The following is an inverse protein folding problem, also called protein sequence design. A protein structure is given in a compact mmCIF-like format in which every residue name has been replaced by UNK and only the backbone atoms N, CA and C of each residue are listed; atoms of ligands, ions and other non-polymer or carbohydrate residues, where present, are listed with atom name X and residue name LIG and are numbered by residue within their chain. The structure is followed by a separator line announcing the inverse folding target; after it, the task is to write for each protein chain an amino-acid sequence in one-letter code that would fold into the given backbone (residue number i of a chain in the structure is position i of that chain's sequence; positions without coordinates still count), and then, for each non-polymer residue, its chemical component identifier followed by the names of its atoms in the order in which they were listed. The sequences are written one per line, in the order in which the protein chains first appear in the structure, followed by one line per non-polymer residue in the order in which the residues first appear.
data_IF_788754741044
#
_entry.id   IF_788754741044
#
_cell.length_a   1.000
_cell.length_b   1.000
_cell.length_c   1.000
_cell.angle_alpha   90.00
_cell.angle_beta   90.00
_cell.angle_gamma   90.00
#
_symmetry.space_group_name_H-M   'P 1'
#
loop_
_entity.id
_entity.type
_entity.pdbx_description
1 polymer ?
#
# COMPACT_ATOMS: atom_id res chain seq x y z
N UNK A 1 37.02 -32.72 6.36
CA UNK A 1 35.45 -31.06 6.67
C UNK A 1 34.62 -31.12 6.48
N UNK A 2 33.90 -31.52 6.58
CA UNK A 2 32.28 -31.18 5.64
C UNK A 2 32.08 -29.46 5.94
N UNK A 3 31.97 -28.88 4.75
CA UNK A 3 31.30 -27.87 4.38
C UNK A 3 30.05 -27.70 5.42
N UNK A 4 30.09 -27.02 6.70
CA UNK A 4 29.23 -26.27 7.61
C UNK A 4 28.18 -25.40 7.07
N UNK A 5 28.94 -24.72 6.24
CA UNK A 5 28.18 -23.61 5.52
C UNK A 5 27.30 -23.88 4.21
N UNK A 6 27.72 -24.91 3.69
CA UNK A 6 26.96 -25.15 3.19
C UNK A 6 25.45 -26.16 2.86
N UNK A 7 25.92 -26.98 4.36
CA UNK A 7 24.62 -27.70 4.98
C UNK A 7 23.50 -27.31 5.51
N UNK A 8 24.10 -25.91 6.39
CA UNK A 8 22.96 -24.58 6.77
C UNK A 8 22.26 -24.05 5.79
N UNK A 9 23.16 -23.63 4.52
CA UNK A 9 22.53 -22.99 3.51
C UNK A 9 21.19 -23.98 2.78
N UNK A 10 21.95 -25.20 3.02
CA UNK A 10 20.88 -26.31 2.29
C UNK A 10 19.57 -26.66 3.43
N UNK A 11 19.90 -26.53 4.75
CA UNK A 11 18.68 -26.87 5.61
C UNK A 11 17.87 -25.70 5.44
N UNK A 12 18.36 -24.33 4.92
CA UNK A 12 17.38 -23.23 5.59
C UNK A 12 16.93 -22.76 4.14
N UNK A 13 17.63 -23.19 2.84
CA UNK A 13 16.67 -23.90 1.80
C UNK A 13 15.48 -24.27 1.42
N UNK A 14 15.84 -25.68 2.28
CA UNK A 14 14.58 -26.66 2.55
C UNK A 14 13.57 -26.21 3.12
N UNK A 15 13.73 -25.78 4.51
CA UNK A 15 13.22 -25.01 5.38
C UNK A 15 11.79 -24.01 4.29
N UNK A 16 13.04 -22.90 3.67
CA UNK A 16 11.97 -22.46 3.15
C UNK A 16 11.28 -22.70 2.15
N UNK A 17 11.64 -23.76 1.18
CA UNK A 17 10.98 -24.06 -0.07
C UNK A 17 9.68 -24.95 0.86
N UNK A 18 9.78 -26.03 2.05
CA UNK A 18 9.08 -26.00 2.65
C UNK A 18 7.65 -24.97 3.44
N UNK A 19 8.28 -24.09 3.44
CA UNK A 19 7.20 -23.28 4.36
C UNK A 19 6.46 -22.19 2.73
N UNK A 20 7.11 -22.90 1.59
CA UNK A 20 6.34 -21.60 0.34
C UNK A 20 5.41 -22.57 -0.13
N UNK A 21 5.83 -24.16 -0.05
CA UNK A 21 4.88 -25.02 -0.17
C UNK A 21 3.39 -25.11 0.74
N UNK A 22 3.42 -24.74 2.34
CA UNK A 22 2.23 -24.72 3.01
C UNK A 22 1.43 -23.83 2.19
N UNK A 23 0.82 -24.11 1.16
CA UNK A 23 -0.69 -23.80 0.80
C UNK A 23 -1.66 -25.15 1.23
N UNK A 24 -1.24 -26.15 1.51
CA UNK A 24 -1.92 -27.40 2.13
C UNK A 24 -1.79 -27.34 3.65
N UNK A 25 -2.43 -26.34 4.97
CA UNK A 25 -2.00 -25.72 5.73
C UNK A 25 -2.91 -27.35 6.65
N UNK A 26 -2.06 -28.19 7.40
CA UNK A 26 -2.71 -28.76 8.57
C UNK A 26 -3.98 -28.48 9.21
N UNK A 27 -4.50 -29.03 9.00
CA UNK A 27 -6.54 -28.72 9.95
C UNK A 27 -6.11 -28.58 11.53
N UNK A 28 -4.93 -28.87 12.25
CA UNK A 28 -4.42 -28.91 13.18
C UNK A 28 -4.23 -27.71 13.87
N UNK A 29 -3.49 -27.66 12.77
CA UNK A 29 -2.17 -26.22 12.85
C UNK A 29 -3.34 -24.85 12.52
N UNK A 30 -4.23 -24.93 11.44
CA UNK A 30 -5.28 -23.75 11.18
C UNK A 30 -5.59 -23.78 12.67
N UNK A 31 -6.40 -24.64 13.44
CA UNK A 31 -6.62 -25.00 14.81
C UNK A 31 -5.95 -24.57 15.79
N UNK A 32 -4.80 -24.44 15.38
CA UNK A 32 -4.13 -23.91 16.75
C UNK A 32 -3.91 -22.65 16.23
N UNK A 33 -3.49 -21.71 15.05
CA UNK A 33 -3.39 -20.54 14.51
C UNK A 33 -4.93 -19.83 14.86
N UNK A 34 -6.27 -20.29 14.73
CA UNK A 34 -7.22 -19.90 14.98
C UNK A 34 -7.32 -19.25 16.96
N UNK A 35 -7.05 -20.23 17.73
CA UNK A 35 -7.13 -20.04 18.66
C UNK A 35 -5.94 -18.84 19.41
N UNK A 36 -5.58 -18.48 18.43
CA UNK A 36 -4.28 -17.28 19.32
C UNK A 36 -4.64 -16.18 18.16
N UNK A 37 -5.48 -16.03 17.19
CA UNK A 37 -6.57 -14.99 16.53
C UNK A 37 -7.70 -14.58 17.36
N UNK A 38 -8.12 -14.71 18.41
CA UNK A 38 -9.68 -14.76 18.86
C UNK A 38 -9.35 -13.08 19.40
N UNK A 39 -10.42 -12.63 18.63
CA UNK A 39 -11.04 -11.25 19.11
C UNK A 39 -11.05 -10.74 20.08
N UNK A 40 -10.79 -9.73 20.93
CA UNK A 40 -10.90 -8.92 22.29
C UNK A 40 -12.23 -8.82 22.76
N UNK A 41 -12.54 -9.08 23.67
CA UNK A 41 -14.28 -8.97 23.88
C UNK A 41 -14.52 -7.00 24.06
N UNK A 42 -15.75 -6.95 24.15
CA UNK A 42 -16.14 -5.22 23.68
C UNK A 42 -15.67 -5.05 24.74
N UNK A 43 -15.73 -5.06 25.84
CA UNK A 43 -14.92 -4.40 27.05
C UNK A 43 -13.72 -3.67 26.70
N UNK A 44 -12.47 -4.14 25.94
CA UNK A 44 -11.27 -3.98 25.70
C UNK A 44 -11.42 -3.22 24.62
N UNK A 45 -12.62 -2.85 23.96
CA UNK A 45 -13.48 -1.52 22.89
C UNK A 45 -13.07 0.05 23.55
N UNK A 46 -13.71 0.09 24.87
CA UNK A 46 -13.90 1.17 25.91
C UNK A 46 -12.83 2.78 25.43
N UNK A 47 -12.09 1.99 25.64
CA UNK A 47 -10.94 3.68 25.21
C UNK A 47 -10.70 3.85 23.63
N UNK A 48 -11.22 2.91 22.59
CA UNK A 48 -11.27 3.60 21.52
C UNK A 48 -12.63 4.07 21.03
N UNK A 49 -13.81 3.99 21.89
CA UNK A 49 -14.94 4.20 21.72
C UNK A 49 -15.32 5.91 22.40
N UNK A 50 -14.56 5.81 23.10
CA UNK A 50 -13.95 7.88 23.65
C UNK A 50 -12.94 8.21 22.71
N UNK A 51 -12.74 8.15 21.53
CA UNK A 51 -11.50 8.83 20.54
C UNK A 51 -12.73 8.94 19.71
N UNK A 52 -12.54 10.39 19.32
CA UNK A 52 -13.64 11.03 17.61
C UNK A 52 -13.50 9.40 16.89
N UNK A 53 -14.29 9.48 16.11
CA UNK A 53 -14.16 7.80 15.29
C UNK A 53 -13.12 8.84 13.92
N UNK A 54 -12.62 7.61 13.42
CA UNK A 54 -11.71 8.40 12.10
C UNK A 54 -12.61 8.59 11.06
N UNK A 55 -11.76 9.73 10.47
CA UNK A 55 -12.56 9.85 9.71
C UNK A 55 -12.82 9.20 8.05
N UNK A 56 -13.33 9.48 7.36
CA UNK A 56 -14.38 8.42 6.93
C UNK A 56 -13.25 7.67 5.31
N UNK A 57 -12.67 8.60 4.99
CA UNK A 57 -12.19 8.14 4.21
C UNK A 57 -10.64 7.12 4.79
N UNK A 58 -10.51 7.52 5.78
CA UNK A 58 -9.68 6.32 6.60
C UNK A 58 -10.21 5.35 7.02
N UNK A 59 -11.23 5.42 7.51
CA UNK A 59 -11.36 3.88 8.10
C UNK A 59 -12.35 3.33 6.82
N UNK A 60 -12.50 3.54 6.06
CA UNK A 60 -13.92 3.05 4.63
C UNK A 60 -13.27 3.15 3.56
N UNK A 61 -11.79 3.32 3.40
CA UNK A 61 -11.29 3.60 2.09
C UNK A 61 -10.20 3.15 2.20
N UNK A 62 -9.16 3.66 3.29
CA UNK A 62 -7.78 3.31 2.86
C UNK A 62 -7.64 1.92 3.90
N UNK A 63 -8.16 1.54 5.06
CA UNK A 63 -8.58 0.54 5.90
C UNK A 63 -9.18 -0.26 5.77
N UNK A 64 -8.65 -1.59 4.93
CA UNK A 64 -9.37 -2.97 4.14
C UNK A 64 -9.99 -3.72 5.05
N UNK A 65 -9.76 -4.10 6.36
CA UNK A 65 -10.86 -4.40 7.27
C UNK A 65 -11.96 -3.46 7.32
N UNK A 66 -11.75 -2.02 7.36
CA UNK A 66 -12.63 -1.20 7.84
C UNK A 66 -13.23 -0.82 6.31
N UNK A 67 -12.97 -1.06 5.29
CA UNK A 67 -13.93 -0.97 3.84
C UNK A 67 -14.52 -2.62 3.64
N UNK A 68 -13.83 -3.52 4.50
CA UNK A 68 -15.00 -4.68 4.00
C UNK A 68 -16.07 -4.66 4.90
N UNK A 69 -15.96 -4.48 5.98
CA UNK A 69 -17.22 -4.42 7.01
C UNK A 69 -17.95 -3.07 6.86
N UNK A 70 -17.46 -1.95 6.46
CA UNK A 70 -18.51 -0.99 5.47
C UNK A 70 -19.27 -0.89 5.00
N UNK A 71 -18.37 -2.02 3.40
CA UNK A 71 -19.43 -2.47 2.46
C UNK A 71 -20.12 -3.69 2.59
N UNK A 72 -19.91 -4.54 3.82
CA UNK A 72 -20.64 -5.80 4.11
C UNK A 72 -21.73 -5.33 4.88
N UNK A 73 -21.96 -3.91 5.74
CA UNK A 73 -22.69 -3.27 6.10
C UNK A 73 -23.97 -2.61 5.25
N UNK A 74 -23.38 -2.00 4.33
CA UNK A 74 -24.23 -1.63 3.14
C UNK A 74 -25.30 -2.16 2.10
N UNK A 75 -24.23 -3.76 2.25
CA UNK A 75 -25.15 -4.68 1.79
C UNK A 75 -26.41 -5.00 2.47
N UNK A 76 -25.82 -4.93 3.89
CA UNK A 76 -27.44 -5.50 4.80
C UNK A 76 -28.46 -4.77 4.45
N UNK A 77 -28.24 -3.19 3.94
CA UNK A 77 -29.60 -2.61 4.12
C UNK A 77 -30.21 -2.04 2.81
N UNK A 78 -31.53 -2.59 2.86
CA UNK A 78 -31.68 -1.92 1.44
C UNK A 78 -31.95 -0.53 0.83
N UNK A 79 -31.89 -0.23 1.63
CA UNK A 79 -31.69 1.38 0.88
C UNK A 79 -30.29 1.83 0.76
N UNK A 80 -29.57 0.90 0.65
CA UNK A 80 -28.25 1.52 0.13
C UNK A 80 -27.20 0.40 -0.55
N UNK A 81 -28.28 -0.88 -1.38
CA UNK A 81 -27.96 -1.74 -2.26
C UNK A 81 -27.91 -0.85 -3.58
N UNK A 82 -28.70 0.05 -4.07
CA UNK A 82 -28.64 0.77 -4.89
C UNK A 82 -27.23 1.41 -5.51
N UNK A 83 -26.40 2.19 -4.04
CA UNK A 83 -25.23 2.52 -4.43
C UNK A 83 -24.27 1.49 -4.39
N UNK A 84 -24.03 0.87 -3.35
CA UNK A 84 -23.04 -0.45 -3.42
C UNK A 84 -23.12 -0.82 -5.11
N UNK A 85 -24.04 -1.10 -5.84
CA UNK A 85 -24.22 -1.90 -7.72
C UNK A 85 -23.80 -0.98 -8.04
N UNK A 86 -24.54 0.24 -8.00
CA UNK A 86 -23.61 0.98 -8.74
C UNK A 86 -22.13 1.05 -8.42
N UNK A 87 -21.51 1.56 -7.61
CA UNK A 87 -19.76 1.90 -7.19
C UNK A 87 -19.21 0.67 -7.67
N UNK A 88 -20.20 -0.96 -7.12
CA UNK A 88 -18.73 -2.11 -8.11
C UNK A 88 -19.05 -2.23 -9.51
N UNK A 89 -19.98 -1.57 -10.16
CA UNK A 89 -20.29 -1.58 -11.62
C UNK A 89 -19.50 -0.19 -12.28
N UNK A 90 -19.14 0.64 -11.54
CA UNK A 90 -17.85 1.62 -11.55
C UNK A 90 -16.69 1.07 -11.67
N UNK A 91 -16.24 0.34 -10.52
CA UNK A 91 -15.09 -0.34 -10.39
C UNK A 91 -14.95 -1.28 -11.25
N UNK A 92 -15.90 -1.67 -11.63
CA UNK A 92 -15.69 -2.90 -12.85
C UNK A 92 -15.55 -1.93 -13.90
N UNK A 93 -16.00 -1.15 -14.68
CA UNK A 93 -15.66 -0.18 -15.76
C UNK A 93 -14.00 0.38 -15.75
N UNK A 94 -13.89 1.00 -14.53
CA UNK A 94 -12.34 1.23 -14.47
C UNK A 94 -11.39 0.33 -14.58
N UNK A 95 -11.70 -1.01 -13.88
CA UNK A 95 -10.66 -2.32 -14.33
C UNK A 95 -10.95 -2.55 -15.70
N UNK A 96 -11.84 -2.79 -16.61
CA UNK A 96 -12.14 -3.14 -17.93
C UNK A 96 -11.10 -2.83 -18.65
N UNK A 97 -10.40 -3.77 -18.98
CA UNK A 97 -9.82 -3.73 -20.80
C UNK A 97 -10.51 -2.82 -21.36
N UNK A 98 -9.79 -2.37 -22.87
CA UNK A 98 -10.48 -1.11 -23.56
C UNK A 98 -10.85 -2.09 -24.72
N UNK A 99 -12.07 -2.01 -25.18
CA UNK A 99 -12.54 -2.66 -25.82
C UNK A 99 -14.69 -2.74 -26.00
N UNK A 100 -15.10 -3.12 -26.57
CA UNK A 100 -16.67 -3.64 -26.69
C UNK A 100 -17.55 -3.53 -25.15
N UNK A 101 -16.78 -4.24 -24.39
CA UNK A 101 -17.38 -4.77 -23.32
C UNK A 101 -16.99 -3.58 -22.28
N UNK A 102 -16.40 -2.68 -22.40
CA UNK A 102 -15.85 -1.77 -21.85
C UNK A 102 -16.91 -0.27 -22.11
N UNK A 103 -17.27 -0.19 -23.55
CA UNK A 103 -18.41 0.75 -23.72
C UNK A 103 -19.48 0.45 -23.38
N UNK A 104 -20.26 -1.04 -22.98
CA UNK A 104 -21.22 -1.57 -23.21
C UNK A 104 -21.55 -1.75 -21.63
N UNK A 105 -20.50 -1.25 -20.93
CA UNK A 105 -20.52 -1.20 -19.17
C UNK A 105 -21.14 0.23 -18.81
N UNK A 106 -20.03 1.31 -19.89
CA UNK A 106 -20.40 2.40 -19.43
C UNK A 106 -21.91 3.29 -20.09
N UNK A 107 -21.89 2.62 -20.87
CA UNK A 107 -23.82 2.33 -21.67
C UNK A 107 -24.69 1.88 -20.68
N UNK A 108 -24.20 0.65 -19.59
CA UNK A 108 -25.47 0.48 -18.37
C UNK A 108 -25.25 1.61 -17.49
N UNK A 109 -24.25 2.10 -16.90
CA UNK A 109 -23.72 2.80 -16.02
C UNK A 109 -24.59 4.34 -15.97
N UNK A 110 -24.51 4.60 -17.57
CA UNK A 110 -25.35 5.99 -17.74
C UNK A 110 -26.33 6.07 -18.01
N UNK A 111 -27.20 4.87 -18.17
CA UNK A 111 -28.59 4.07 -18.31
C UNK A 111 -29.19 4.52 -16.56
N UNK A 112 -28.33 3.97 -15.54
CA UNK A 112 -28.59 3.71 -14.15
C UNK A 112 -28.47 5.17 -13.92
N UNK A 113 -27.42 6.15 -14.57
CA UNK A 113 -27.16 7.96 -14.19
C UNK A 113 -28.50 8.77 -14.25
N UNK A 114 -29.43 8.29 -15.62
CA UNK A 114 -29.93 9.09 -16.19
C UNK A 114 -31.68 8.54 -15.71
N UNK A 115 -31.68 7.85 -14.63
CA UNK A 115 -32.96 7.21 -14.18
C UNK A 115 -34.46 8.14 -14.19
N UNK A 116 -35.54 7.62 -14.15
CA UNK A 116 -36.47 7.71 -15.10
C UNK A 116 -37.26 9.07 -14.44
N UNK A 117 -38.23 10.20 -15.60
CA UNK A 117 -38.34 11.53 -15.49
C UNK A 117 -39.59 10.99 -14.39
N UNK A 118 -39.19 11.65 -13.16
CA UNK A 118 -40.68 11.59 -12.09
C UNK A 118 -40.20 11.09 -10.58
N UNK A 119 -38.98 10.09 -10.66
CA UNK A 119 -38.49 10.50 -8.91
C UNK A 119 -37.25 10.88 -9.12
N UNK A 120 -36.61 11.32 -8.10
CA UNK A 120 -35.60 11.55 -7.54
C UNK A 120 -34.83 10.93 -7.47
N UNK A 121 -33.20 10.55 -7.86
CA UNK A 121 -32.27 9.70 -7.87
C UNK A 121 -31.72 9.65 -6.55
N UNK A 122 -32.28 8.63 -5.81
CA UNK A 122 -31.22 8.27 -4.26
C UNK A 122 -29.86 8.77 -4.46
N UNK A 123 -29.01 9.19 -5.16
CA UNK A 123 -27.66 8.81 -4.99
C UNK A 123 -27.04 10.01 -5.84
N UNK A 124 -27.86 10.91 -6.71
CA UNK A 124 -27.78 11.75 -7.53
C UNK A 124 -28.00 13.01 -7.57
N UNK A 125 -27.36 14.46 -7.42
CA UNK A 125 -27.75 15.60 -7.89
C UNK A 125 -28.85 15.40 -9.07
N UNK A 126 -29.93 16.32 -8.93
CA UNK A 126 -30.60 16.95 -9.90
C UNK A 126 -29.96 17.22 -11.49
N UNK A 127 -29.03 17.98 -11.10
CA UNK A 127 -28.01 18.62 -12.25
C UNK A 127 -27.48 18.02 -12.72
N UNK A 128 -26.42 17.19 -12.29
CA UNK A 128 -25.62 15.40 -12.47
C UNK A 128 -26.60 14.65 -13.56
N UNK A 129 -27.91 14.64 -13.15
CA UNK A 129 -28.80 13.64 -13.71
C UNK A 129 -29.14 14.19 -15.41
N UNK A 130 -28.82 15.20 -15.32
CA UNK A 130 -30.20 16.16 -16.80
C UNK A 130 -28.57 16.44 -17.63
N UNK A 131 -27.35 16.47 -16.89
CA UNK A 131 -26.11 16.12 -17.30
C UNK A 131 -25.80 14.58 -18.61
N UNK A 132 -26.40 13.95 -17.62
CA UNK A 132 -26.21 12.68 -17.81
C UNK A 132 -27.56 11.62 -18.98
N UNK A 133 -28.59 13.02 -19.28
CA UNK A 133 -29.36 12.56 -20.58
C UNK A 133 -28.60 13.33 -21.62
N UNK A 134 -28.26 14.61 -21.30
CA UNK A 134 -27.37 15.23 -22.16
C UNK A 134 -26.26 14.85 -23.17
N UNK A 135 -25.30 13.76 -22.54
CA UNK A 135 -24.25 13.39 -22.50
C UNK A 135 -24.01 12.50 -24.11
N UNK A 136 -23.46 12.92 -24.91
CA UNK A 136 -23.06 12.32 -26.58
C UNK A 136 -21.89 11.71 -26.36
N UNK A 137 -20.96 11.96 -26.29
CA UNK A 137 -19.38 11.89 -26.66
C UNK A 137 -19.74 10.63 -25.20
N UNK A 138 -18.43 9.69 -25.39
CA UNK A 138 -18.19 8.39 -24.57
C UNK A 138 -16.82 9.47 -23.55
N UNK A 139 -16.13 10.19 -24.16
CA UNK A 139 -15.35 11.26 -23.33
C UNK A 139 -16.43 11.92 -22.39
N UNK A 140 -17.38 12.68 -22.44
CA UNK A 140 -17.98 13.13 -21.46
C UNK A 140 -18.92 12.24 -20.50
N UNK A 141 -19.15 10.85 -21.19
CA UNK A 141 -20.24 10.09 -20.64
C UNK A 141 -18.84 9.39 -18.81
N UNK A 142 -17.62 9.39 -19.57
CA UNK A 142 -16.58 8.86 -18.79
C UNK A 142 -16.17 9.91 -17.74
N UNK A 143 -16.02 10.95 -18.01
CA UNK A 143 -16.03 12.18 -16.89
C UNK A 143 -17.41 12.35 -15.98
N UNK A 144 -18.53 12.01 -16.36
CA UNK A 144 -19.90 12.35 -15.71
C UNK A 144 -19.80 10.91 -14.65
N UNK A 145 -19.48 10.01 -15.38
CA UNK A 145 -19.40 8.60 -14.34
C UNK A 145 -18.58 8.64 -13.05
N UNK A 146 -17.26 9.58 -13.36
CA UNK A 146 -16.05 9.84 -12.27
C UNK A 146 -16.73 10.99 -11.73
N UNK A 147 -17.80 11.84 -12.23
CA UNK A 147 -18.65 12.93 -11.07
C UNK A 147 -19.69 11.95 -10.17
N UNK A 148 -20.35 11.19 -10.73
CA UNK A 148 -21.36 10.36 -10.22
C UNK A 148 -20.90 9.87 -8.87
N UNK A 149 -19.52 9.33 -9.16
CA UNK A 149 -18.51 8.04 -8.12
C UNK A 149 -18.68 8.93 -7.19
N UNK A 150 -18.42 10.00 -7.59
CA UNK A 150 -17.84 11.27 -6.18
C UNK A 150 -19.47 11.37 -5.40
N UNK A 151 -20.56 11.84 -5.93
CA UNK A 151 -21.55 12.12 -5.88
C UNK A 151 -21.96 11.14 -4.86
N UNK A 152 -21.98 9.66 -5.66
CA UNK A 152 -22.54 8.39 -4.03
C UNK A 152 -21.55 8.37 -3.68
N UNK A 153 -20.51 8.48 -3.80
CA UNK A 153 -19.25 8.09 -2.46
C UNK A 153 -19.36 9.47 -1.02
N UNK A 154 -20.05 10.55 -1.61
CA UNK A 154 -20.24 11.68 -0.67
C UNK A 154 -21.70 11.70 -0.06
N UNK A 155 -22.39 10.66 -1.08
CA UNK A 155 -23.89 10.54 -0.03
C UNK A 155 -23.39 9.05 0.92
N UNK A 156 -22.40 8.14 0.51
CA UNK A 156 -21.94 7.44 1.67
C UNK A 156 -21.36 7.74 3.14
N UNK A 157 -20.62 9.12 2.54
CA UNK A 157 -20.13 9.41 4.11
C UNK A 157 -20.86 10.09 4.60
N UNK A 158 -22.14 10.49 4.23
CA UNK A 158 -23.16 11.29 5.77
C UNK A 158 -23.64 9.97 6.25
N UNK A 159 -25.25 9.99 6.39
CA UNK A 159 -26.00 8.99 6.96
C UNK A 159 -25.99 8.23 7.12
N UNK A 160 -25.21 6.94 5.65
CA UNK A 160 -24.50 5.71 5.61
C UNK A 160 -23.94 5.13 6.63
N UNK A 161 -22.22 6.39 6.72
CA UNK A 161 -21.55 6.31 7.66
C UNK A 161 -22.19 6.62 9.16
N UNK A 162 -22.85 7.62 9.47
CA UNK A 162 -23.20 7.12 10.67
C UNK A 162 -24.39 6.10 11.70
N UNK A 163 -24.96 5.21 10.77
CA UNK A 163 -25.23 4.12 10.45
C UNK A 163 -24.52 3.11 10.88
N UNK A 164 -23.17 3.02 10.16
CA UNK A 164 -21.81 2.02 9.85
C UNK A 164 -21.82 2.40 11.47
N UNK A 165 -21.16 3.26 12.03
CA UNK A 165 -20.56 3.82 13.50
C UNK A 165 -21.64 3.17 14.61
N UNK A 166 -22.85 3.62 14.24
CA UNK A 166 -23.98 2.93 15.46
C UNK A 166 -24.30 0.95 15.29
N UNK A 167 -23.44 0.52 14.22
CA UNK A 167 -23.61 -0.85 14.10
C UNK A 167 -22.97 -1.89 14.35
N UNK A 168 -23.29 -2.95 14.70
CA UNK A 168 -22.85 -4.19 15.56
C UNK A 168 -21.09 -4.49 14.05
N UNK A 169 -21.15 -3.85 12.87
CA UNK A 169 -19.90 -3.91 11.81
C UNK A 169 -18.64 -3.16 12.60
N UNK A 170 -19.46 -1.89 13.48
CA UNK A 170 -18.70 -0.77 13.70
C UNK A 170 -17.67 -1.65 14.93
N UNK A 171 -18.38 -2.26 16.38
CA UNK A 171 -18.33 -3.00 17.13
C UNK A 171 -16.61 -4.14 16.79
N UNK A 172 -17.35 -4.46 16.00
CA UNK A 172 -16.48 -5.66 14.80
C UNK A 172 -14.85 -4.98 14.52
N UNK A 173 -15.20 -3.80 13.87
CA UNK A 173 -13.78 -2.97 13.40
C UNK A 173 -12.94 -3.11 14.95
N UNK A 174 -13.58 -2.54 15.89
CA UNK A 174 -13.12 -1.99 16.98
C UNK A 174 -12.17 -2.97 17.84
N UNK A 175 -12.83 -4.31 17.31
CA UNK A 175 -12.12 -5.37 18.33
C UNK A 175 -10.84 -5.67 17.37
N UNK A 176 -11.39 -5.41 15.62
CA UNK A 176 -9.99 -5.65 15.12
C UNK A 176 -8.87 -4.62 15.03
N UNK A 177 -9.16 -3.75 15.49
CA UNK A 177 -8.60 -2.72 15.70
C UNK A 177 -7.75 -2.67 16.98
N UNK A 178 -8.14 -3.48 18.50
CA UNK A 178 -7.76 -3.65 19.57
C UNK A 178 -6.62 -4.67 19.53
N UNK A 179 -6.99 -5.60 18.39
CA UNK A 179 -6.19 -6.97 17.88
C UNK A 179 -4.97 -6.26 17.11
N UNK A 180 -5.10 -5.46 16.59
CA UNK A 180 -3.71 -4.35 15.73
C UNK A 180 -3.09 -4.17 16.86
N UNK A 181 -3.70 -3.10 17.75
CA UNK A 181 -2.56 -2.45 18.38
C UNK A 181 -1.92 -3.33 19.50
N UNK A 182 -1.66 -4.87 19.39
CA UNK A 182 -1.26 -5.75 20.75
C UNK A 182 0.29 -5.63 20.29
N UNK A 183 0.97 -5.34 21.44
CA UNK A 183 2.70 -5.29 21.09
C UNK A 183 3.44 -6.35 20.29
N UNK A 184 4.13 -6.23 19.18
CA UNK A 184 4.78 -6.84 18.57
C UNK A 184 5.99 -7.18 18.78
N UNK A 185 6.85 -8.35 19.34
CA UNK A 185 7.57 -8.62 19.23
C UNK A 185 8.75 -10.06 18.32
N UNK A 186 10.05 -10.01 18.84
CA UNK A 186 10.28 -11.31 18.01
C UNK A 186 9.79 -12.76 18.23
N UNK A 187 9.16 -12.99 19.13
CA UNK A 187 8.43 -14.28 19.62
C UNK A 187 7.22 -14.40 18.33
N UNK A 188 7.09 -13.59 17.78
CA UNK A 188 5.61 -13.91 16.67
C UNK A 188 6.14 -14.44 15.59
N UNK A 189 7.89 -13.92 15.60
CA UNK A 189 8.18 -14.63 14.12
C UNK A 189 9.20 -15.68 14.25
N UNK A 190 9.04 -16.85 12.98
CA UNK A 190 9.83 -17.83 13.15
C UNK A 190 11.20 -17.73 11.76
N UNK A 191 12.47 -17.63 12.03
CA UNK A 191 13.33 -17.22 11.17
C UNK A 191 14.02 -18.22 10.43
N UNK A 192 13.99 -18.18 8.92
CA UNK A 192 14.21 -19.32 8.48
C UNK A 192 15.72 -19.21 7.89
N UNK A 193 16.10 -18.59 7.21
CA UNK A 193 16.91 -17.83 6.71
C UNK A 193 17.90 -16.50 6.41
N UNK A 194 18.69 -16.07 6.21
CA UNK A 194 19.61 -14.97 6.22
C UNK A 194 19.88 -14.55 4.41
N UNK A 195 19.14 -13.40 4.02
CA UNK A 195 19.48 -12.42 2.52
C UNK A 195 20.16 -11.81 2.67
N UNK A 196 21.70 -11.54 2.12
CA UNK A 196 22.72 -10.64 2.19
C UNK A 196 22.71 -10.24 4.11
N UNK A 197 22.62 -8.80 4.24
CA UNK A 197 22.48 -8.23 5.53
C UNK A 197 21.19 -8.09 6.41
N UNK A 198 20.32 -8.99 6.29
CA UNK A 198 19.15 -9.26 6.70
C UNK A 198 18.69 -10.59 6.73
N UNK A 199 17.12 -11.23 7.98
CA UNK A 199 16.58 -12.12 8.20
C UNK A 199 15.52 -12.16 7.04
N UNK A 200 14.94 -13.04 6.89
CA UNK A 200 13.56 -13.57 6.73
C UNK A 200 12.63 -14.56 7.95
N UNK A 201 11.49 -14.60 7.91
CA UNK A 201 10.73 -15.50 8.38
C UNK A 201 9.18 -15.17 8.50
N UNK A 202 8.29 -16.62 9.27
CA UNK A 202 6.76 -16.26 8.51
C UNK A 202 6.45 -15.98 9.93
N UNK A 203 5.23 -15.74 9.99
CA UNK A 203 4.60 -14.82 10.90
C UNK A 203 3.74 -16.42 11.53
N UNK A 204 4.07 -16.57 12.89
CA UNK A 204 3.98 -17.83 13.43
C UNK A 204 1.95 -18.02 13.27
N UNK A 205 1.23 -17.25 13.79
CA UNK A 205 0.31 -16.86 13.49
C UNK A 205 -0.91 -17.07 12.40
N UNK A 206 -0.73 -16.92 11.31
CA UNK A 206 -0.82 -16.50 9.86
C UNK A 206 -0.84 -17.30 8.94
N UNK A 207 0.78 -17.64 9.50
CA UNK A 207 1.80 -18.30 7.98
C UNK A 207 2.08 -17.59 7.08
N UNK A 208 1.90 -15.86 7.05
CA UNK A 208 2.67 -15.07 5.58
C UNK A 208 4.04 -14.62 6.06
N UNK A 209 4.87 -14.94 5.00
CA UNK A 209 6.25 -15.21 5.12
C UNK A 209 6.62 -13.78 4.51
N UNK A 210 7.61 -13.39 5.20
CA UNK A 210 7.99 -12.01 5.57
C UNK A 210 9.61 -11.42 5.26
N UNK A 211 10.05 -10.59 4.58
CA UNK A 211 11.28 -9.93 5.30
C UNK A 211 11.61 -9.45 6.22
N UNK A 212 12.69 -9.62 7.18
CA UNK A 212 12.93 -8.65 8.31
C UNK A 212 14.66 -8.18 7.90
N UNK A 213 14.51 -7.00 7.75
CA UNK A 213 15.19 -6.07 7.94
C UNK A 213 15.95 -5.85 9.23
N UNK A 214 17.18 -6.17 9.43
CA UNK A 214 18.02 -5.97 10.65
C UNK A 214 18.97 -4.88 11.13
N UNK A 215 18.41 -4.18 11.48
CA UNK A 215 19.37 -2.87 12.34
C UNK A 215 19.92 -2.92 13.31
N UNK A 216 21.29 -3.37 13.31
CA UNK A 216 22.13 -3.27 14.82
C UNK A 216 22.31 -2.12 15.53
N UNK A 217 21.73 -2.08 16.69
CA UNK A 217 21.74 -0.93 17.44
C UNK A 217 22.77 -0.56 17.67
N UNK A 218 23.96 -0.83 17.85
CA UNK A 218 25.43 -0.38 18.41
C UNK A 218 26.18 0.04 17.18
N UNK A 219 25.89 -0.26 15.89
CA UNK A 219 25.95 0.01 14.65
C UNK A 219 25.42 1.31 14.31
N UNK A 220 24.25 1.65 14.43
CA UNK A 220 23.50 2.58 14.56
C UNK A 220 24.12 3.92 15.07
N UNK A 221 24.58 3.35 16.21
CA UNK A 221 24.79 4.85 17.44
C UNK A 221 26.35 4.50 17.09
N UNK A 222 27.34 4.15 16.17
CA UNK A 222 28.38 4.58 16.28
C UNK A 222 28.41 5.14 14.96
N UNK A 223 27.91 5.33 13.80
CA UNK A 223 27.71 5.99 12.65
C UNK A 223 26.52 7.07 12.36
N UNK A 224 25.99 7.27 13.41
CA UNK A 224 24.89 8.42 13.96
C UNK A 224 23.79 8.61 13.08
N UNK A 225 23.29 6.96 12.53
CA UNK A 225 22.52 6.41 11.98
C UNK A 225 20.92 6.50 11.89
N UNK A 226 20.43 6.81 13.58
CA UNK A 226 19.55 6.87 14.00
C UNK A 226 18.33 7.77 13.91
N UNK A 227 18.40 8.43 12.92
CA UNK A 227 17.99 9.93 12.48
C UNK A 227 17.32 8.98 10.72
N UNK A 228 18.16 8.28 10.11
CA UNK A 228 17.87 7.51 8.56
C UNK A 228 17.42 6.92 8.77
N UNK A 229 17.38 5.27 10.47
CA UNK A 229 16.46 4.46 10.13
C UNK A 229 14.91 5.05 10.69
N UNK A 230 14.93 5.62 11.44
CA UNK A 230 13.60 5.98 11.93
C UNK A 230 12.89 6.50 10.71
N UNK A 231 13.40 7.62 10.00
CA UNK A 231 13.00 8.42 8.71
C UNK A 231 12.64 6.97 7.42
N UNK A 232 13.04 5.64 7.62
CA UNK A 232 12.95 4.96 6.83
C UNK A 232 11.75 4.39 6.96
N UNK A 233 11.67 4.21 8.36
CA UNK A 233 10.32 3.09 9.26
C UNK A 233 9.14 4.39 9.24
N UNK A 234 9.20 5.95 9.03
CA UNK A 234 8.43 6.40 9.08
C UNK A 234 7.74 6.89 7.68
N UNK A 235 8.03 6.83 6.80
CA UNK A 235 8.27 6.77 5.07
C UNK A 235 7.68 5.67 4.33
N UNK A 236 7.81 4.47 5.28
CA UNK A 236 7.53 2.78 5.08
C UNK A 236 6.37 2.80 5.45
N UNK A 237 5.38 4.00 6.25
CA UNK A 237 4.69 3.52 7.24
C UNK A 237 3.13 4.50 6.44
N UNK A 238 3.62 4.87 5.82
CA UNK A 238 2.98 6.53 4.93
C UNK A 238 2.72 5.91 3.70
N UNK A 239 3.74 4.81 2.74
CA UNK A 239 3.28 4.93 1.79
C UNK A 239 2.97 3.27 1.45
N UNK A 240 1.91 3.38 0.82
CA UNK A 240 0.76 2.36 0.04
C UNK A 240 0.95 2.48 -1.05
N UNK A 241 1.65 2.00 -1.90
CA UNK A 241 1.87 1.62 -3.03
C UNK A 241 2.05 -0.32 -3.75
N UNK A 242 1.51 -0.69 -4.56
CA UNK A 242 1.47 -1.96 -5.17
C UNK A 242 2.72 -1.74 -5.76
N UNK A 243 3.96 -1.12 -5.99
CA UNK A 243 5.08 -1.17 -6.57
C UNK A 243 6.46 -0.86 -5.48
N UNK A 244 5.89 -0.67 -4.41
CA UNK A 244 6.99 -0.19 -2.88
C UNK A 244 6.70 -1.21 -2.09
N UNK A 245 7.99 -2.02 -1.56
CA UNK A 245 7.75 -2.48 -0.68
C UNK A 245 6.79 -2.17 1.00
N UNK A 246 6.21 -2.82 1.45
CA UNK A 246 5.51 -2.64 2.57
C UNK A 246 5.98 -3.11 3.55
N UNK A 247 5.60 -1.99 4.74
CA UNK A 247 5.92 -2.50 5.69
C UNK A 247 5.00 -2.70 6.83
N UNK A 248 4.57 -4.08 7.42
CA UNK A 248 3.79 -4.76 8.05
C UNK A 248 4.13 -4.56 9.72
N UNK A 249 5.38 -4.80 10.25
CA UNK A 249 5.76 -4.43 11.36
C UNK A 249 6.73 -4.00 11.59
N UNK A 250 7.07 -3.28 12.56
CA UNK A 250 8.44 -2.47 13.20
C UNK A 250 8.42 -2.45 14.72
N UNK A 251 9.60 -3.35 15.14
CA UNK A 251 9.61 -3.60 16.70
C UNK A 251 11.38 -3.67 16.91
N UNK A 252 11.65 -3.82 17.81
CA UNK A 252 13.03 -4.15 18.57
C UNK A 252 12.86 -5.13 19.42
N UNK A 253 14.18 -5.31 19.28
CA UNK A 253 14.93 -6.84 20.00
C UNK A 253 16.19 -6.33 21.05
N UNK A 254 17.04 -6.69 21.53
CA UNK A 254 17.76 -6.51 22.54
C UNK A 254 19.04 -5.58 21.76
N UNK A 255 19.33 -6.30 20.62
CA UNK A 255 20.33 -5.73 19.88
C UNK A 255 20.37 -5.02 18.64
N UNK A 256 19.05 -5.22 18.11
CA UNK A 256 18.51 -4.80 16.85
C UNK A 256 16.96 -3.91 16.80
N UNK A 257 16.99 -3.03 16.00
CA UNK A 257 15.41 -2.80 15.15
C UNK A 257 14.85 -3.35 14.23
N UNK A 258 14.25 -4.00 13.78
CA UNK A 258 13.63 -4.89 12.70
C UNK A 258 12.73 -4.01 12.17
N UNK A 259 12.76 -4.10 10.99
CA UNK A 259 11.99 -3.68 9.88
C UNK A 259 11.06 -4.83 9.72
N UNK A 260 10.21 -5.65 9.43
CA UNK A 260 9.03 -6.23 8.95
C UNK A 260 8.36 -6.12 7.77
N UNK A 261 8.64 -6.42 6.43
CA UNK A 261 8.21 -6.04 5.32
C UNK A 261 8.45 -6.84 4.27
N UNK A 262 7.62 -6.86 2.73
CA UNK A 262 7.24 -7.60 1.75
C UNK A 262 8.17 -8.45 1.32
N UNK A 263 8.30 -9.78 1.10
CA UNK A 263 9.28 -10.66 1.06
C UNK A 263 9.01 -10.52 -0.72
N UNK A 264 10.64 -10.30 -1.24
CA UNK A 264 10.58 -10.40 -2.77
C UNK A 264 11.54 -11.24 -3.20
N UNK A 265 11.02 -12.62 -3.83
CA UNK A 265 11.45 -13.87 -3.98
C UNK A 265 12.33 -13.92 -5.63
N UNK A 266 12.18 -13.17 -6.12
CA UNK A 266 12.67 -12.84 -7.41
C UNK A 266 14.55 -12.41 -7.39
N UNK A 267 14.75 -11.94 -6.27
CA UNK A 267 15.62 -10.73 -6.33
C UNK A 267 15.79 -9.61 -6.50
N UNK A 268 16.80 -9.06 -7.01
CA UNK A 268 16.99 -7.87 -7.25
C UNK A 268 17.23 -7.56 -8.92
N UNK A 269 16.74 -6.44 -9.44
CA UNK A 269 17.31 -5.68 -10.85
C UNK A 269 18.70 -6.47 -11.26
N UNK A 270 19.93 -5.80 -10.68
CA UNK A 270 21.33 -6.21 -10.85
C UNK A 270 21.69 -7.38 -10.81
N UNK A 271 21.01 -8.54 -10.04
CA UNK A 271 21.12 -10.16 -10.59
C UNK A 271 21.06 -10.27 -11.85
N UNK A 272 19.54 -9.70 -12.34
CA UNK A 272 18.81 -10.11 -13.42
C UNK A 272 19.32 -9.16 -14.65
N UNK A 273 20.23 -8.20 -14.61
CA UNK A 273 20.73 -7.54 -15.79
C UNK A 273 22.21 -8.19 -15.48
N UNK A 274 22.77 -8.40 -14.85
CA UNK A 274 24.31 -8.88 -14.91
C UNK A 274 24.77 -10.43 -15.00
N UNK A 275 23.90 -10.97 -14.15
CA UNK A 275 23.90 -12.46 -13.60
C UNK A 275 22.84 -13.71 -14.66
N UNK A 276 21.76 -13.20 -15.08
CA UNK A 276 21.10 -13.59 -15.67
C UNK A 276 20.73 -13.39 -17.40
N UNK A 277 21.55 -14.24 -18.16
CA UNK A 277 21.77 -14.58 -19.91
C UNK A 277 23.13 -13.38 -20.11
N UNK A 278 23.48 -13.50 -21.05
CA UNK A 278 24.47 -12.57 -21.96
C UNK A 278 24.50 -10.85 -22.14
N UNK A 279 23.01 -10.40 -22.78
CA UNK A 279 22.72 -9.75 -23.21
C UNK A 279 21.68 -8.87 -22.11
N UNK A 280 21.72 -9.17 -21.30
CA UNK A 280 20.59 -8.21 -19.61
C UNK A 280 18.70 -8.52 -20.31
N UNK A 281 18.28 -7.93 -19.77
CA UNK A 281 16.25 -8.00 -19.84
C UNK A 281 16.31 -7.38 -21.53
N UNK A 282 15.38 -8.64 -22.36
CA UNK A 282 14.90 -7.59 -23.62
C UNK A 282 14.02 -6.39 -23.45
N UNK A 283 13.90 -5.86 -24.35
CA UNK A 283 13.21 -4.46 -24.23
C UNK A 283 11.72 -4.53 -23.75
N UNK A 284 10.97 -5.31 -24.53
CA UNK A 284 9.73 -5.77 -23.82
C UNK A 284 9.57 -5.40 -21.86
N UNK A 285 11.14 -6.44 -21.56
CA UNK A 285 10.91 -6.10 -19.79
C UNK A 285 11.05 -4.80 -19.26
N UNK A 286 11.95 -4.17 -19.64
CA UNK A 286 12.77 -2.80 -19.62
C UNK A 286 11.91 -2.09 -19.83
N UNK A 287 10.72 -2.12 -20.79
CA UNK A 287 9.95 -1.22 -20.31
C UNK A 287 8.60 -1.22 -19.49
N UNK A 288 8.42 -2.54 -19.24
CA UNK A 288 7.44 -3.05 -17.97
C UNK A 288 7.59 -2.50 -16.82
N UNK A 289 9.24 -2.62 -16.24
CA UNK A 289 10.07 -2.48 -15.14
C UNK A 289 9.83 -1.31 -15.02
N UNK A 290 10.36 -0.40 -16.58
CA UNK A 290 10.41 1.45 -16.61
C UNK A 290 9.09 1.99 -16.12
N UNK A 291 7.48 0.98 -16.54
CA UNK A 291 6.63 1.77 -16.68
C UNK A 291 5.59 1.64 -14.39
N UNK A 292 5.89 -0.04 -14.22
CA UNK A 292 5.86 0.29 -12.87
C UNK A 292 6.56 1.01 -11.63
N UNK A 293 8.16 1.13 -12.08
CA UNK A 293 9.37 2.21 -11.09
C UNK A 293 8.94 3.62 -11.67
N UNK A 294 8.02 3.81 -12.90
CA UNK A 294 7.58 5.39 -13.12
C UNK A 294 6.22 5.54 -11.69
N UNK A 295 5.33 4.64 -11.72
CA UNK A 295 3.81 4.90 -11.08
C UNK A 295 4.53 4.49 -9.33
N UNK A 296 5.51 4.04 -9.24
CA UNK A 296 6.37 4.29 -7.94
C UNK A 296 6.26 5.44 -7.44
N UNK A 297 7.61 6.31 -8.69
CA UNK A 297 7.60 7.43 -8.69
C UNK A 297 6.78 8.75 -8.43
N UNK A 298 5.53 8.17 -9.36
CA UNK A 298 4.58 9.37 -9.22
C UNK A 298 3.82 9.13 -7.83
N UNK A 299 3.72 8.14 -7.01
CA UNK A 299 3.23 7.78 -5.92
C UNK A 299 4.04 8.76 -4.74
N UNK A 300 5.21 8.59 -5.23
CA UNK A 300 6.21 9.03 -3.94
C UNK A 300 5.95 10.56 -3.76
N UNK A 301 6.06 11.30 -5.37
CA UNK A 301 6.02 12.61 -5.28
C UNK A 301 5.18 12.92 -5.32
N UNK A 302 3.45 12.30 -5.28
CA UNK A 302 1.71 13.07 -4.83
C UNK A 302 2.31 12.86 -3.16
N UNK A 303 3.04 12.17 -2.50
CA UNK A 303 3.38 12.26 -0.99
C UNK A 303 4.58 13.25 -0.45
N UNK A 304 5.06 14.20 -1.83
CA UNK A 304 6.46 15.16 -1.44
C UNK A 304 7.48 14.69 -0.91
N UNK A 305 7.94 13.09 -1.36
CA UNK A 305 8.73 12.12 -1.33
C UNK A 305 10.16 12.29 -2.14
N UNK A 306 10.94 12.31 -2.20
CA UNK A 306 11.88 12.45 -2.76
C UNK A 306 12.75 10.90 -2.17
N UNK A 307 12.74 9.58 -3.53
CA UNK A 307 13.62 8.71 -3.17
C UNK A 307 15.13 8.79 -2.98
N UNK A 308 15.37 9.12 -4.33
CA UNK A 308 16.98 9.83 -4.08
C UNK A 308 18.32 8.88 -4.28
N UNK A 309 17.34 7.44 -4.42
CA UNK A 309 18.35 6.22 -4.26
C UNK A 309 18.48 5.32 -5.44
N UNK A 310 17.45 5.33 -6.76
CA UNK A 310 17.16 4.71 -7.74
C UNK A 310 18.21 4.01 -8.28
N UNK A 311 18.68 2.87 -7.91
CA UNK A 311 19.24 1.34 -9.09
C UNK A 311 18.86 0.59 -9.04
N UNK A 312 19.99 -0.22 -9.80
CA UNK A 312 19.33 -1.96 -10.11
C UNK A 312 19.38 -2.64 -8.51
N UNK A 313 20.19 -2.56 -7.19
CA UNK A 313 19.96 -3.18 -6.28
C UNK A 313 19.02 -2.83 -5.55
N UNK A 314 18.52 -1.98 -5.65
CA UNK A 314 17.00 -1.46 -4.85
C UNK A 314 15.89 -1.87 -5.73
N UNK A 315 15.86 -2.35 -6.81
CA UNK A 315 14.23 -2.65 -7.19
C UNK A 315 14.40 -4.00 -7.01
N UNK A 316 13.50 -4.91 -6.46
CA UNK A 316 13.33 -6.20 -6.15
C UNK A 316 12.09 -6.75 -7.01
N UNK A 317 12.11 -7.92 -7.32
CA UNK A 317 11.58 -8.48 -8.19
C UNK A 317 10.37 -9.72 -6.75
N UNK A 318 9.03 -9.47 -7.38
CA UNK A 318 8.25 -10.62 -6.34
C UNK A 318 8.30 -12.03 -7.54
N UNK A 319 7.29 -13.08 -7.02
CA UNK A 319 7.01 -14.43 -7.50
C UNK A 319 6.47 -14.42 -8.46
N UNK A 320 5.92 -13.61 -9.06
CA UNK A 320 4.85 -13.51 -10.25
C UNK A 320 5.82 -12.62 -10.96
N UNK A 321 7.11 -11.96 -11.01
CA UNK A 321 7.76 -11.09 -11.69
C UNK A 321 7.62 -9.71 -11.75
N UNK A 322 6.81 -8.99 -11.15
CA UNK A 322 6.33 -7.54 -10.94
C UNK A 322 7.84 -6.98 -10.22
N UNK A 323 7.82 -5.75 -10.31
CA UNK A 323 9.25 -5.16 -9.63
C UNK A 323 8.97 -3.66 -8.52
N UNK A 324 9.39 -4.10 -7.46
CA UNK A 324 9.17 -2.79 -6.16
C UNK A 324 10.35 -2.41 -5.85
N UNK A 325 10.34 -0.82 -5.54
CA UNK A 325 11.05 -0.23 -5.38
C UNK A 325 11.27 -0.62 -3.61
N UNK A 326 12.59 -0.73 -2.95
CA UNK A 326 13.20 -0.91 -1.72
C UNK A 326 13.78 -0.15 -1.23
N UNK A 327 14.43 -0.41 0.04
CA UNK A 327 15.52 0.41 0.72
C UNK A 327 15.21 2.33 0.51
N UNK A 328 14.43 2.45 1.29
CA UNK A 328 13.44 4.30 1.18
C UNK A 328 14.89 4.62 2.59
N UNK A 329 16.18 4.43 2.85
CA UNK A 329 16.79 4.60 3.92
C UNK A 329 17.44 6.31 3.49
N UNK A 330 17.50 6.81 2.22
CA UNK A 330 18.21 8.06 1.29
C UNK A 330 16.93 9.02 0.82
N UNK A 331 15.49 8.44 1.77
CA UNK A 331 14.39 9.14 0.82
C UNK A 331 14.63 10.26 1.75
N UNK A 332 13.89 11.27 1.12
CA UNK A 332 13.68 12.69 2.23
C UNK A 332 12.15 13.16 1.95
N UNK A 333 11.64 13.73 2.59
CA UNK A 333 10.04 14.27 2.29
C UNK A 333 10.10 16.19 2.59
N UNK A 334 10.00 16.64 1.15
CA UNK A 334 10.26 18.08 1.32
C UNK A 334 9.01 18.95 2.03
N UNK A 335 9.70 19.64 2.37
CA UNK A 335 8.69 20.90 2.84
C UNK A 335 8.60 21.77 2.23
N UNK A 336 7.38 22.36 1.86
CA UNK A 336 6.94 23.51 0.52
C UNK A 336 7.82 24.86 1.27
N UNK A 337 8.47 25.28 0.32
CA UNK A 337 9.33 27.03 0.34
C UNK A 337 10.62 26.73 1.22
N UNK A 338 10.89 25.19 1.54
CA UNK A 338 12.49 24.89 1.84
C UNK A 338 13.45 24.22 1.23
N UNK A 339 14.78 25.30 0.32
CA UNK A 339 15.73 23.93 -0.32
C UNK A 339 15.77 22.81 0.38
N UNK A 340 16.53 21.50 -0.08
CA UNK A 340 16.84 20.49 0.32
C UNK A 340 18.07 20.44 0.25
N UNK A 341 18.79 21.20 2.13
CA UNK A 341 20.05 21.33 2.65
C UNK A 341 21.10 19.66 2.84
N UNK A 342 20.14 18.63 2.21
CA UNK A 342 21.19 17.12 2.34
C UNK A 342 22.11 16.94 1.68
N UNK A 343 22.92 17.27 1.83
CA UNK A 343 23.97 16.86 1.03
C UNK A 343 24.03 14.89 0.92
N UNK A 344 23.78 14.50 -0.09
CA UNK A 344 24.27 13.49 -0.17
C UNK A 344 25.48 12.71 0.31
N UNK A 345 25.53 11.89 0.94
CA UNK A 345 27.05 11.26 0.95
C UNK A 345 27.85 10.46 0.22
N UNK A 346 27.00 10.04 -0.89
CA UNK A 346 27.61 9.51 -2.34
C UNK A 346 27.00 10.05 -3.20
N UNK A 347 26.74 11.68 -3.50
CA UNK A 347 26.12 11.80 -4.77
C UNK A 347 27.77 11.69 -6.01
N UNK A 348 27.47 11.77 -7.40
CA UNK A 348 27.65 11.91 -8.53
C UNK A 348 27.83 13.59 -8.76
N UNK A 349 28.68 13.98 -9.30
CA UNK A 349 28.90 15.87 -8.90
C UNK A 349 27.85 16.76 -9.00
N UNK A 350 26.98 16.21 -10.34
CA UNK A 350 26.27 16.86 -10.91
C UNK A 350 24.93 17.45 -10.65
N UNK A 351 24.23 16.98 -9.56
CA UNK A 351 23.46 17.97 -8.62
C UNK A 351 23.66 19.32 -8.06
N UNK A 352 24.38 20.15 -8.48
CA UNK A 352 24.05 21.51 -8.50
C UNK A 352 23.31 22.24 -8.44
N UNK A 353 22.55 22.74 -7.25
CA UNK A 353 21.55 23.74 -7.17
C UNK A 353 21.53 24.77 -8.14
N UNK A 354 20.75 24.65 -9.15
CA UNK A 354 20.03 26.07 -9.98
C UNK A 354 18.92 26.15 -9.78
N UNK A 355 18.25 26.81 -8.29
CA UNK A 355 17.14 27.34 -8.61
C UNK A 355 17.31 29.05 -8.30
N UNK A 356 18.34 29.81 -8.90
CA UNK A 356 18.74 31.62 -8.92
C UNK A 356 16.90 31.74 -9.22
N UNK A 357 16.20 31.96 -8.19
CA UNK A 357 15.20 33.37 -7.95
C UNK A 357 15.32 34.32 -8.86
N UNK A 358 14.46 34.40 -10.26
CA UNK A 358 14.57 35.06 -11.25
C UNK A 358 13.58 36.65 -10.60
N UNK A 359 13.40 37.32 -9.97
CA UNK A 359 12.56 38.59 -9.60
C UNK A 359 14.21 39.20 -10.20
N UNK A 360 13.98 40.20 -11.32
CA UNK A 360 14.33 41.50 -11.13
C UNK A 360 13.66 42.29 -10.36
N UNK A 361 14.72 43.08 -10.00
CA UNK A 361 14.03 44.64 -9.39
C UNK A 361 15.47 45.45 -10.44
N UNK A 362 14.97 46.26 -11.02
CA UNK A 362 15.03 47.39 -11.47
C UNK A 362 15.17 48.33 -10.28
N UNK A 363 16.61 48.78 -10.01
CA UNK A 363 16.60 49.86 -9.12
C UNK A 363 17.70 51.21 -10.22
N UNK A 364 16.90 52.06 -10.52
CA UNK A 364 17.19 53.38 -11.75
C UNK A 364 18.33 53.61 -10.49
N UNK A 365 19.46 54.31 -11.24
CA UNK A 365 20.60 55.13 -11.21
C UNK A 365 20.14 56.80 -11.06
N UNK A 366 20.69 57.12 -9.89
CA UNK A 366 21.10 58.57 -9.62
C UNK A 366 22.16 58.36 -8.67
#
# INVERSE_FOLDING_TARGET
MVDMGGLDNLIANTAYLQARKSLDVDSKELQRRRRTLMLPGPQSCEQLLQAPPNDFHSLCEQQPIGRRLFWGFLATVPAYQEAVGFLEEVQSWELAEEGPAKGSTLQGLMATCAASPGRPHPLLSPALVTKCQAATTEEERASLVELAKAEAMAFLQDQPFLEFLASPFYDKFLQWKVFEMQPVSDKYFEEFRVLRKGGFGEVKNTGKVYACKKLGKKRLKKKNGEKMALLEKEILERVSSPFIVSLAYAFESRCHLCLVMSLMNGGDLKFHIYSVGEQGPDMSRVVFYSAQMTCDMLHLHSLSIVYRDLKPKNVLLDDVGNCRLSDLGLAVEIQDGKPIIQRMAFATPNIKSTFQDGRKEEKGEC
#
